data_IF_137688355208
#
_entry.id   IF_137688355208
#
_cell.length_a   1.000
_cell.length_b   1.000
_cell.length_c   1.000
_cell.angle_alpha   90.00
_cell.angle_beta   90.00
_cell.angle_gamma   90.00
#
_symmetry.space_group_name_H-M   'P 1'
#
loop_
_entity.id
_entity.type
_entity.pdbx_description
1 polymer ?
#
# COMPACT_ATOMS: atom_id res chain seq x y z
N UNK A 1 16.62 -3.08 -1.43
CA UNK A 1 15.69 -3.07 -2.86
C UNK A 1 16.23 -1.70 -4.04
N UNK A 2 16.72 -2.19 -5.30
CA UNK A 2 17.48 -0.96 -5.94
C UNK A 2 17.30 0.37 -6.39
N UNK A 3 17.33 1.46 -6.83
CA UNK A 3 17.28 2.39 -7.45
C UNK A 3 16.09 2.32 -8.37
N UNK A 4 15.90 1.84 -9.31
CA UNK A 4 15.34 1.47 -10.74
C UNK A 4 13.60 0.80 -9.96
N UNK A 5 14.34 0.13 -9.13
CA UNK A 5 12.76 -0.86 -8.29
C UNK A 5 12.19 0.37 -7.50
N UNK A 6 12.72 1.28 -6.94
CA UNK A 6 12.48 2.56 -6.42
C UNK A 6 11.88 3.30 -6.88
N UNK A 7 12.32 4.02 -7.84
CA UNK A 7 11.45 4.55 -9.01
C UNK A 7 10.38 4.28 -9.34
N UNK A 8 10.31 2.85 -9.87
CA UNK A 8 9.30 2.54 -10.13
C UNK A 8 7.79 2.29 -9.12
N UNK A 9 8.06 1.53 -7.96
CA UNK A 9 7.17 1.67 -7.00
C UNK A 9 6.92 3.15 -6.47
N UNK A 10 7.20 4.33 -6.74
CA UNK A 10 6.82 5.49 -6.78
C UNK A 10 5.91 6.21 -7.71
N UNK A 11 6.54 5.88 -9.25
CA UNK A 11 5.96 6.18 -9.85
C UNK A 11 4.50 5.29 -9.95
N UNK A 12 4.30 4.25 -9.83
CA UNK A 12 3.33 3.64 -9.37
C UNK A 12 2.33 3.97 -8.24
N UNK A 13 2.69 4.37 -7.34
CA UNK A 13 2.05 5.28 -6.15
C UNK A 13 1.25 6.66 -6.18
N UNK A 14 2.08 7.23 -7.33
CA UNK A 14 2.29 8.59 -7.75
C UNK A 14 0.88 8.69 -8.72
N UNK A 15 -0.07 8.28 -8.51
CA UNK A 15 -1.42 8.48 -8.90
C UNK A 15 -2.93 7.99 -8.34
N UNK A 16 -3.82 9.07 -7.86
CA UNK A 16 -4.89 9.26 -6.76
C UNK A 16 -5.45 8.23 -6.62
N UNK A 17 -5.71 7.14 -7.73
CA UNK A 17 -6.49 5.95 -7.64
C UNK A 17 -5.73 4.88 -7.11
N UNK A 18 -4.23 4.41 -7.80
CA UNK A 18 -3.35 3.52 -7.50
C UNK A 18 -3.09 3.27 -5.94
N UNK A 19 -2.69 4.91 -5.54
CA UNK A 19 -2.62 4.69 -4.07
C UNK A 19 -3.99 4.60 -2.74
N UNK A 20 -4.91 5.13 -3.40
CA UNK A 20 -5.78 4.77 -3.08
C UNK A 20 -6.60 3.10 -2.94
N UNK A 21 -6.35 2.89 -4.01
CA UNK A 21 -6.45 0.94 -3.96
C UNK A 21 -5.19 0.37 -3.08
N UNK A 22 -3.89 0.56 -3.25
CA UNK A 22 -3.19 0.38 -2.42
C UNK A 22 -3.41 0.49 -0.58
N UNK A 23 -3.97 1.84 -0.57
CA UNK A 23 -4.07 1.70 0.83
C UNK A 23 -5.50 0.87 1.54
N UNK A 24 -6.08 0.78 0.77
CA UNK A 24 -7.89 -0.06 1.20
C UNK A 24 -7.20 -1.59 1.02
N UNK A 25 -5.84 -1.94 0.22
CA UNK A 25 -5.20 -3.31 0.46
C UNK A 25 -4.22 -3.42 1.77
N UNK A 26 -3.77 -2.07 2.26
CA UNK A 26 -3.09 -2.20 3.52
C UNK A 26 -4.00 -2.48 4.49
N UNK A 27 -5.27 -1.83 4.42
CA UNK A 27 -6.03 -1.77 5.57
C UNK A 27 -6.80 -3.11 5.57
N UNK A 28 -7.08 -4.19 4.31
CA UNK A 28 -7.41 -5.32 4.20
C UNK A 28 -6.90 -5.91 5.04
N UNK A 29 -5.03 -5.63 5.32
CA UNK A 29 -4.29 -6.67 5.66
C UNK A 29 -3.65 -7.58 4.82
N UNK A 30 -2.89 -9.05 5.29
CA UNK A 30 -2.47 -10.33 4.76
C UNK A 30 -3.76 -10.73 3.99
N UNK A 31 -4.97 -11.01 3.91
CA UNK A 31 -6.06 -11.33 3.36
C UNK A 31 -6.26 -10.78 2.35
N UNK A 32 -6.28 -9.64 2.17
CA UNK A 32 -6.51 -8.85 1.29
C UNK A 32 -8.00 -8.68 1.10
N UNK A 33 -8.64 -8.02 -0.51
CA UNK A 33 -9.45 -8.18 -0.57
C UNK A 33 -9.69 -8.55 -2.30
N UNK A 34 -11.50 -9.29 -2.58
CA UNK A 34 -12.02 -9.31 -4.26
C UNK A 34 -11.78 -7.94 -4.46
N UNK A 35 -11.37 -8.04 -6.26
CA UNK A 35 -11.34 -7.03 -6.95
C UNK A 35 -12.64 -5.89 -7.18
N UNK A 36 -13.90 -7.26 -6.94
CA UNK A 36 -14.95 -6.30 -6.75
C UNK A 36 -15.46 -5.58 -6.05
N UNK A 37 -14.86 -6.16 -4.78
CA UNK A 37 -14.96 -5.32 -3.73
C UNK A 37 -13.92 -3.68 -3.28
N UNK A 38 -12.92 -4.04 -3.97
CA UNK A 38 -12.11 -2.81 -4.26
C UNK A 38 -12.88 -1.37 -5.13
N UNK A 39 -13.27 -2.05 -6.16
CA UNK A 39 -13.77 -1.32 -7.30
C UNK A 39 -15.16 -0.63 -6.43
N UNK A 40 -16.18 -1.51 -5.52
CA UNK A 40 -17.43 -0.68 -4.72
C UNK A 40 -16.77 0.31 -3.96
N UNK A 41 -15.61 -0.19 -2.92
CA UNK A 41 -15.05 0.58 -2.05
C UNK A 41 -14.40 2.27 -2.70
N UNK A 42 -13.89 2.50 -3.58
CA UNK A 42 -13.38 3.22 -4.38
C UNK A 42 -14.32 3.69 -5.23
N UNK A 43 -15.62 3.85 -6.09
CA UNK A 43 -16.25 3.87 -6.80
C UNK A 43 -15.63 3.76 -8.07
N UNK A 44 -14.87 2.94 -8.45
CA UNK A 44 -14.10 2.87 -9.55
C UNK A 44 -14.55 1.73 -10.66
N UNK A 45 -14.96 2.31 -12.11
CA UNK A 45 -14.99 1.27 -13.01
C UNK A 45 -13.89 -0.01 -12.73
N UNK A 46 -14.62 -1.40 -13.24
CA UNK A 46 -13.65 -2.49 -13.27
C UNK A 46 -12.40 -2.62 -13.88
N UNK A 47 -12.91 -1.55 -15.08
CA UNK A 47 -11.62 -1.71 -16.03
C UNK A 47 -10.83 -0.76 -16.05
N UNK A 48 -11.15 0.02 -15.26
CA UNK A 48 -10.04 1.46 -14.65
C UNK A 48 -9.12 0.50 -13.85
N UNK A 49 -9.97 -0.57 -12.74
CA UNK A 49 -9.18 -0.77 -11.34
C UNK A 49 -8.58 -2.30 -12.14
N UNK A 50 -8.76 -2.84 -12.93
CA UNK A 50 -7.79 -3.67 -13.22
C UNK A 50 -6.60 -2.89 -13.89
N UNK A 51 -6.68 -2.07 -14.96
CA UNK A 51 -5.77 -1.34 -15.61
C UNK A 51 -4.56 -0.94 -14.07
N UNK A 52 -5.28 -0.33 -12.71
CA UNK A 52 -4.52 -0.11 -11.81
C UNK A 52 -3.89 -0.85 -11.22
N UNK A 53 -4.50 -2.19 -11.01
CA UNK A 53 -4.24 -3.05 -10.23
C UNK A 53 -2.61 -4.17 -11.07
N UNK A 54 -2.84 -3.89 -12.57
CA UNK A 54 -2.10 -4.32 -13.34
C UNK A 54 -0.68 -3.24 -13.09
N UNK A 55 -0.47 -1.89 -13.25
CA UNK A 55 0.60 -1.17 -12.85
C UNK A 55 0.94 -1.38 -11.23
N UNK A 56 0.54 -1.39 -10.21
CA UNK A 56 0.69 -1.83 -9.20
C UNK A 56 1.44 -3.64 -9.01
N UNK A 57 1.27 -4.41 -10.06
CA UNK A 57 1.36 -5.49 -9.32
C UNK A 57 2.74 -5.92 -10.71
N UNK A 58 2.99 -4.79 -11.57
CA UNK A 58 4.38 -4.46 -12.41
C UNK A 58 5.13 -4.14 -11.15
N UNK A 59 4.62 -2.80 -10.65
CA UNK A 59 6.08 -2.31 -9.38
C UNK A 59 5.63 -3.12 -7.93
N UNK A 60 5.75 -4.76 -8.18
CA UNK A 60 5.42 -5.47 -7.48
C UNK A 60 4.89 -4.83 -5.84
N UNK A 61 3.92 -4.12 -5.80
CA UNK A 61 3.06 -3.46 -4.67
C UNK A 61 2.07 -4.17 -4.29
N UNK A 62 1.27 -4.73 -5.31
CA UNK A 62 0.38 -5.71 -4.83
C UNK A 62 0.39 -7.31 -5.47
N UNK A 63 0.17 -8.32 -4.94
CA UNK A 63 0.05 -9.57 -5.51
C UNK A 63 -1.25 -9.74 -6.01
N UNK A 64 -1.63 -11.17 -6.22
CA UNK A 64 -2.98 -11.79 -6.62
C UNK A 64 -3.17 -13.30 -6.50
N UNK A 65 -4.10 -13.15 -5.89
CA UNK A 65 -4.42 -14.96 -6.07
C UNK A 65 -5.31 -15.39 -6.53
N UNK A 66 -6.29 -16.37 -6.95
CA UNK A 66 -7.52 -16.58 -7.21
C UNK A 66 -8.05 -17.84 -6.29
N UNK A 67 -9.16 -17.67 -5.72
CA UNK A 67 -9.89 -18.56 -4.84
C UNK A 67 -11.26 -18.31 -5.46
N UNK A 68 -11.48 -19.67 -6.30
CA UNK A 68 -12.60 -20.36 -6.73
C UNK A 68 -13.01 -19.05 -7.87
N UNK A 69 -14.12 -18.21 -7.62
CA UNK A 69 -14.81 -17.68 -8.51
C UNK A 69 -13.97 -16.11 -8.98
N UNK A 70 -13.06 -15.59 -7.69
CA UNK A 70 -12.78 -14.54 -7.73
C UNK A 70 -11.57 -14.09 -7.50
N UNK A 71 -10.98 -12.90 -7.75
CA UNK A 71 -9.63 -12.62 -8.00
C UNK A 71 -9.55 -11.87 -6.69
N UNK A 72 -8.27 -12.30 -5.75
CA UNK A 72 -8.33 -11.26 -4.26
C UNK A 72 -6.70 -10.70 -4.49
N UNK A 73 -6.84 -9.50 -4.29
CA UNK A 73 -5.76 -8.66 -4.28
C UNK A 73 -5.13 -8.62 -2.91
N UNK A 74 -4.08 -8.23 -2.78
CA UNK A 74 -3.28 -8.59 -1.18
C UNK A 74 -2.07 -6.91 -1.68
N UNK A 75 -1.67 -6.22 -0.37
CA UNK A 75 -0.53 -5.77 -0.42
C UNK A 75 0.95 -6.37 -0.57
N UNK A 76 1.45 -6.02 -0.88
CA UNK A 76 3.12 -6.94 -1.10
C UNK A 76 3.98 -5.60 0.38
N UNK A 77 3.80 -6.20 1.47
CA UNK A 77 4.66 -5.82 2.50
C UNK A 77 6.15 -5.83 2.56
N UNK A 78 6.58 -6.59 1.55
CA UNK A 78 8.31 -6.97 1.48
C UNK A 78 8.76 -5.45 0.34
N UNK A 79 7.99 -5.37 -0.31
CA UNK A 79 7.75 -4.18 -1.02
C UNK A 79 7.85 -2.85 -1.07
N UNK A 80 6.86 -2.74 -0.01
CA UNK A 80 6.72 -1.58 0.87
C UNK A 80 7.81 -1.08 1.97
N UNK A 81 8.11 -2.16 2.48
CA UNK A 81 9.17 -2.36 3.70
C UNK A 81 10.48 -1.85 3.18
N UNK A 82 10.51 -2.45 1.95
CA UNK A 82 11.96 -2.19 1.39
C UNK A 82 12.41 -0.72 0.76
N UNK A 83 10.83 -0.36 -0.12
CA UNK A 83 10.70 1.02 -0.33
C UNK A 83 10.81 2.10 0.76
N UNK A 84 10.23 1.97 2.29
CA UNK A 84 10.40 2.72 3.05
C UNK A 84 11.89 2.88 3.42
N UNK A 85 12.05 1.50 3.60
CA UNK A 85 13.92 1.35 4.08
C UNK A 85 14.48 1.98 3.28
N UNK A 86 14.42 2.13 1.97
CA UNK A 86 15.60 2.87 0.92
C UNK A 86 15.45 4.26 0.99
N UNK A 87 13.60 4.65 1.36
CA UNK A 87 14.05 6.54 1.63
C UNK A 87 14.24 6.78 3.25
N UNK A 88 14.06 6.01 4.35
CA UNK A 88 14.81 6.12 5.42
C UNK A 88 15.99 6.23 5.63
N UNK A 89 17.08 5.41 4.52
CA UNK A 89 18.09 5.06 4.92
C UNK A 89 18.61 6.61 4.64
N UNK A 90 19.35 6.50 6.30
CA UNK A 90 20.33 7.79 6.60
C UNK A 90 19.31 9.13 6.42
N UNK A 91 18.08 8.95 6.36
CA UNK A 91 16.80 9.91 7.00
C UNK A 91 17.57 10.76 8.19
N UNK A 92 17.89 12.47 8.18
CA UNK A 92 18.22 12.77 8.83
C UNK A 92 19.97 12.75 9.36
N UNK A 93 20.23 12.21 8.37
CA UNK A 93 21.91 12.14 8.49
C UNK A 93 22.29 10.97 9.61
N UNK A 94 21.41 10.19 9.69
CA UNK A 94 21.40 8.70 10.38
C UNK A 94 20.78 9.06 11.80
N UNK A 95 20.14 10.23 12.25
CA UNK A 95 19.82 10.87 13.30
C UNK A 95 18.38 9.93 13.48
N UNK A 96 17.62 9.40 14.60
CA UNK A 96 16.33 8.99 14.74
C UNK A 96 15.34 9.80 14.57
N UNK A 97 14.98 9.70 13.23
CA UNK A 97 13.86 10.61 12.21
C UNK A 97 12.70 9.39 12.48
N UNK A 98 11.57 9.51 13.07
CA UNK A 98 10.13 8.88 12.81
C UNK A 98 9.13 10.05 12.48
N UNK A 99 8.30 9.29 11.97
CA UNK A 99 6.78 10.05 11.89
C UNK A 99 6.28 9.58 12.74
N UNK A 100 6.45 10.13 14.34
CA UNK A 100 6.19 9.79 15.67
C UNK A 100 4.33 10.33 15.36
N UNK A 101 3.63 9.54 15.52
CA UNK A 101 2.26 9.41 15.86
C UNK A 101 2.44 9.20 16.97
N UNK A 102 2.47 10.41 17.82
CA UNK A 102 2.10 10.42 19.36
C UNK A 102 1.11 9.82 19.21
N UNK A 103 0.84 8.31 20.09
CA UNK A 103 -0.66 8.26 20.34
C UNK A 103 -1.19 9.38 21.37
N UNK A 104 -2.04 9.90 21.68
CA UNK A 104 -2.04 11.07 22.81
C UNK A 104 -2.17 9.69 23.86
N UNK A 105 -1.70 10.55 25.03
CA UNK A 105 -2.44 9.20 26.17
C UNK A 105 -3.54 9.39 26.80
N UNK A 106 -4.15 8.39 26.61
CA UNK A 106 -5.85 8.23 26.97
C UNK A 106 -5.36 9.16 28.15
N UNK A 107 -6.50 10.34 28.00
CA UNK A 107 -6.85 10.87 29.90
C UNK A 107 -7.66 10.49 30.75
N UNK A 108 -6.67 9.80 31.58
CA UNK A 108 -7.38 9.37 33.17
C UNK A 108 -8.69 10.27 33.58
N UNK A 109 -9.53 10.13 33.12
CA UNK A 109 -10.52 10.75 34.26
C UNK A 109 -10.61 10.20 35.23
N UNK A 110 -10.60 10.46 36.31
CA UNK A 110 -11.12 10.01 37.60
C UNK A 110 -10.40 9.38 38.76
N UNK A 111 -9.94 9.58 39.47
CA UNK A 111 -10.54 10.58 40.69
C UNK A 111 -10.03 11.65 41.66
#
# INVERSE_FOLDING_TARGET
MEMNQTVAALAALAHESRLAVFRALVQAGPEGMPAGQIAALLDVAPSSLSFHLKELAHAQLVTSRQEGRFVFYCANFATMNGLLAYLTENCCGGNPCTPTTACPPSRKKQS
#
